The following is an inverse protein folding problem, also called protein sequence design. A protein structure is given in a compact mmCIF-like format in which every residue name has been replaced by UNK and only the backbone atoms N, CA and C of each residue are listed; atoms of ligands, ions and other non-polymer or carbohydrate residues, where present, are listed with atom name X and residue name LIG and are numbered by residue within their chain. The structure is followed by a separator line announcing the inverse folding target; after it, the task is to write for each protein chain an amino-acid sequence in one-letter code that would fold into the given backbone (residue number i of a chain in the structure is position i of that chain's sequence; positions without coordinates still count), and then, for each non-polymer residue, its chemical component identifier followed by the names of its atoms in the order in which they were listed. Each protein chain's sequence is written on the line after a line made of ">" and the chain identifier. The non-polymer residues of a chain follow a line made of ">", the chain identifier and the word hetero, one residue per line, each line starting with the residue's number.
data_IF_684434997571
#
_entry.id   IF_684434997571
#
_cell.length_a   1.000
_cell.length_b   1.000
_cell.length_c   1.000
_cell.angle_alpha   90.00
_cell.angle_beta   90.00
_cell.angle_gamma   90.00
#
_symmetry.space_group_name_H-M   'P 1'
#
loop_
_entity.id
_entity.type
_entity.pdbx_description
1 polymer ?
#
# COMPACT_ATOMS: atom_id res chain seq x y z
N UNK A 1 0.72 41.15 -11.81
CA UNK A 1 0.72 40.86 -10.38
C UNK A 1 -0.46 40.07 -9.53
N UNK A 2 -1.19 39.46 -10.29
CA UNK A 2 -2.38 38.98 -9.41
C UNK A 2 -2.52 37.45 -9.89
N UNK A 3 -1.54 36.88 -10.47
CA UNK A 3 -1.40 35.14 -11.05
C UNK A 3 -1.39 34.10 -9.78
N UNK A 4 -2.40 33.11 -9.44
CA UNK A 4 -2.04 31.76 -8.74
C UNK A 4 -1.77 30.85 -9.51
N UNK A 5 -0.83 29.80 -8.90
CA UNK A 5 -0.73 28.79 -9.49
C UNK A 5 -1.45 27.31 -8.93
N UNK A 6 -2.84 26.85 -9.52
CA UNK A 6 -3.34 26.04 -9.40
C UNK A 6 -2.57 24.74 -9.30
N UNK A 7 -2.77 23.61 -8.87
CA UNK A 7 -2.40 22.32 -9.03
C UNK A 7 -3.74 21.01 -8.68
N UNK A 8 -3.98 20.04 -9.13
CA UNK A 8 -4.47 18.96 -9.10
C UNK A 8 -3.99 17.64 -9.28
N UNK A 9 -4.03 17.23 -8.16
CA UNK A 9 -3.40 15.56 -8.11
C UNK A 9 -4.07 14.47 -7.58
N UNK A 10 -4.45 13.63 -8.25
CA UNK A 10 -5.12 12.26 -7.86
C UNK A 10 -5.29 11.70 -6.60
N UNK A 11 -5.93 11.65 -5.69
CA UNK A 11 -5.45 10.86 -4.54
C UNK A 11 -5.38 8.91 -4.64
N UNK A 12 -4.12 9.04 -4.74
CA UNK A 12 -3.88 7.60 -4.49
C UNK A 12 -4.10 6.73 -5.57
N UNK A 13 -4.04 7.34 -6.70
CA UNK A 13 -4.48 6.46 -7.82
C UNK A 13 -4.18 5.59 -8.24
N UNK A 14 -2.94 4.93 -8.23
CA UNK A 14 -2.29 3.56 -8.31
C UNK A 14 -2.99 2.74 -7.30
N UNK A 15 -3.13 3.06 -6.25
CA UNK A 15 -3.53 2.24 -5.54
C UNK A 15 -5.30 1.81 -5.65
N UNK A 16 -5.87 3.27 -6.36
CA UNK A 16 -7.49 3.12 -6.79
C UNK A 16 -7.23 1.89 -8.01
N UNK A 17 -6.03 1.68 -8.90
CA UNK A 17 -6.22 0.71 -10.18
C UNK A 17 -5.73 -0.46 -9.67
N UNK A 18 -5.17 -0.34 -8.45
CA UNK A 18 -5.04 -1.21 -7.91
C UNK A 18 -6.36 -2.65 -7.31
N UNK A 19 -7.13 -1.59 -6.39
CA UNK A 19 -8.27 -1.89 -5.86
C UNK A 19 -9.04 -2.50 -7.27
N UNK A 20 -9.33 -1.75 -8.20
CA UNK A 20 -10.64 -2.09 -9.51
C UNK A 20 -9.81 -3.36 -9.95
N UNK A 21 -8.89 -3.18 -10.07
CA UNK A 21 -8.24 -4.48 -11.31
C UNK A 21 -8.36 -5.68 -10.34
N UNK A 22 -7.71 -5.86 -9.07
CA UNK A 22 -7.80 -6.93 -7.86
C UNK A 22 -8.98 -7.28 -7.51
N UNK A 23 -9.42 -6.35 -7.48
CA UNK A 23 -11.16 -6.37 -6.98
C UNK A 23 -11.57 -6.58 -5.75
N UNK A 24 -10.27 -6.53 -4.97
CA UNK A 24 -9.91 -6.63 -3.30
C UNK A 24 -10.75 -5.84 -2.58
N UNK A 25 -11.75 -6.50 -1.76
CA UNK A 25 -13.14 -6.11 -0.68
C UNK A 25 -12.04 -5.03 -0.27
N UNK A 26 -11.32 -5.58 0.89
CA UNK A 26 -10.60 -4.78 1.72
C UNK A 26 -10.24 -3.56 1.21
N UNK A 27 -9.27 -3.77 0.26
CA UNK A 27 -8.85 -2.28 -0.16
C UNK A 27 -9.72 -1.17 -1.11
N UNK A 28 -10.74 -1.65 -1.44
CA UNK A 28 -11.49 -0.95 -2.21
C UNK A 28 -12.63 -0.25 -0.77
N UNK A 29 -12.88 -0.47 0.26
CA UNK A 29 -13.18 -0.51 1.31
C UNK A 29 -12.71 0.77 1.77
N UNK A 30 -11.04 0.14 2.02
CA UNK A 30 -10.41 1.43 2.90
C UNK A 30 -10.54 2.63 1.86
N UNK A 31 -10.17 2.47 0.47
CA UNK A 31 -9.72 3.79 -0.52
C UNK A 31 -11.38 4.34 -0.50
N UNK A 32 -12.24 3.80 0.09
CA UNK A 32 -13.79 4.44 -0.01
C UNK A 32 -14.32 5.60 1.15
N UNK A 33 -13.26 5.20 1.81
CA UNK A 33 -13.58 6.47 3.31
C UNK A 33 -13.25 7.12 2.81
N UNK A 34 -14.01 8.55 2.98
CA UNK A 34 -14.07 9.74 2.63
C UNK A 34 -13.09 10.48 3.69
N UNK A 35 -11.96 11.39 3.15
CA UNK A 35 -11.36 12.17 3.70
C UNK A 35 -9.23 10.73 4.42
N UNK A 36 -10.08 9.97 4.49
CA UNK A 36 -9.28 8.96 5.03
C UNK A 36 -7.80 8.92 4.37
N UNK A 37 -6.99 8.16 5.41
CA UNK A 37 -5.42 8.52 5.26
C UNK A 37 -5.11 6.62 4.99
N UNK A 38 -5.56 6.69 3.71
CA UNK A 38 -5.15 4.89 3.08
C UNK A 38 -4.12 4.34 4.20
N UNK A 39 -2.50 5.20 4.45
CA UNK A 39 -1.46 4.71 4.59
C UNK A 39 -1.63 4.78 5.94
N UNK A 40 -1.92 5.45 6.56
CA UNK A 40 -2.63 5.46 8.11
C UNK A 40 -3.35 4.31 8.41
N UNK A 41 -4.18 4.38 7.53
CA UNK A 41 -5.29 2.96 8.46
C UNK A 41 -4.73 1.42 8.05
N UNK A 42 -4.04 1.51 6.67
CA UNK A 42 -3.49 0.50 6.70
C UNK A 42 -2.37 -0.02 7.74
N UNK A 43 -1.40 0.93 8.43
CA UNK A 43 -0.67 0.91 9.17
C UNK A 43 -1.14 0.78 10.56
N UNK A 44 -1.81 1.29 11.43
CA UNK A 44 -3.20 1.20 12.27
C UNK A 44 -3.91 -0.29 12.52
N UNK A 45 -4.20 -0.90 11.01
CA UNK A 45 -4.82 -2.13 11.41
C UNK A 45 -3.64 -3.06 11.61
N UNK A 46 -2.21 -3.38 10.59
CA UNK A 46 -1.15 -3.99 11.30
C UNK A 46 -0.80 -3.50 12.21
N UNK A 47 -0.28 -2.49 12.83
CA UNK A 47 0.16 -2.52 14.26
C UNK A 47 -1.07 -2.63 15.37
N UNK A 48 -2.33 -2.97 14.78
CA UNK A 48 -3.41 -2.86 16.16
C UNK A 48 -3.38 -1.64 16.78
N UNK A 49 -3.30 -0.54 16.35
CA UNK A 49 -3.25 -0.07 17.16
C UNK A 49 -4.64 1.39 16.36
N UNK A 50 -5.09 2.30 16.95
CA UNK A 50 -6.06 3.17 16.69
C UNK A 50 -5.08 4.33 15.82
N UNK A 51 -6.00 4.64 14.69
CA UNK A 51 -5.85 5.61 13.29
C UNK A 51 -4.41 6.52 14.05
N UNK A 52 -5.38 7.49 14.94
CA UNK A 52 -4.59 8.69 15.50
C UNK A 52 -3.24 8.65 16.54
N UNK A 53 -3.28 7.37 16.54
CA UNK A 53 -1.66 6.81 17.09
C UNK A 53 -0.61 6.02 16.37
N UNK A 54 -1.18 6.66 15.01
CA UNK A 54 -0.05 5.89 13.80
C UNK A 54 0.38 7.48 13.67
N UNK A 55 1.95 7.48 13.77
CA UNK A 55 3.30 8.11 13.70
C UNK A 55 3.66 8.70 12.29
N UNK A 56 3.65 9.92 11.64
CA UNK A 56 3.98 10.34 11.04
C UNK A 56 5.24 9.49 9.97
N UNK A 57 6.25 8.85 11.12
CA UNK A 57 7.00 7.74 10.15
C UNK A 57 6.17 6.39 10.28
N UNK A 58 5.29 5.81 10.80
CA UNK A 58 4.81 4.59 10.72
C UNK A 58 3.73 4.77 9.00
N UNK A 59 3.68 5.64 8.97
CA UNK A 59 2.78 5.76 8.27
C UNK A 59 3.75 5.95 6.44
N UNK A 60 4.55 6.50 6.68
CA UNK A 60 5.59 6.78 5.67
C UNK A 60 6.45 5.79 5.15
N UNK A 61 6.64 5.02 6.05
CA UNK A 61 6.95 3.54 6.18
C UNK A 61 6.03 2.71 5.50
N UNK A 62 5.08 2.58 5.48
CA UNK A 62 3.60 2.02 5.37
C UNK A 62 3.68 2.34 3.77
N UNK A 63 3.83 3.56 3.41
CA UNK A 63 3.70 4.11 2.19
C UNK A 63 4.70 3.42 1.03
N UNK A 64 6.08 3.56 1.74
CA UNK A 64 7.31 3.29 0.98
C UNK A 64 6.87 1.40 0.79
N UNK A 65 6.39 0.97 1.56
CA UNK A 65 6.23 -0.45 1.49
C UNK A 65 5.22 -0.97 0.40
N UNK A 66 4.28 -0.33 0.52
CA UNK A 66 3.36 -0.99 -0.38
C UNK A 66 3.25 -0.65 -1.47
N UNK A 67 3.85 0.69 -1.94
CA UNK A 67 4.51 0.90 -3.26
C UNK A 67 5.19 -0.13 -3.62
N UNK A 68 5.95 -0.55 -2.92
CA UNK A 68 7.08 -1.63 -3.01
C UNK A 68 6.76 -2.57 -3.84
N UNK A 69 5.49 -3.19 -2.69
CA UNK A 69 5.10 -4.44 -3.18
C UNK A 69 3.99 -4.60 -4.43
N UNK A 70 3.65 -3.37 -4.50
CA UNK A 70 2.78 -3.18 -5.60
C UNK A 70 3.36 -3.12 -7.10
N UNK A 71 4.59 -2.74 -7.01
CA UNK A 71 6.04 -2.73 -7.99
C UNK A 71 6.31 -4.38 -8.09
N UNK A 72 6.20 -4.75 -7.09
CA UNK A 72 6.98 -6.51 -7.28
C UNK A 72 8.26 -6.28 -6.49
N UNK A 73 8.57 -5.35 -5.49
CA UNK A 73 10.00 -5.31 -5.14
C UNK A 73 9.96 -6.68 -3.95
N UNK A 74 10.77 -7.30 -3.96
CA UNK A 74 11.52 -8.48 -3.41
C UNK A 74 11.73 -8.27 -2.02
N UNK A 75 12.32 -9.14 -1.26
CA UNK A 75 12.24 -9.09 0.16
C UNK A 75 13.55 -8.46 0.47
N UNK A 76 14.80 -8.14 0.04
CA UNK A 76 16.10 -8.30 -0.05
C UNK A 76 15.89 -6.07 -0.13
N UNK A 77 15.47 -6.20 -1.29
CA UNK A 77 15.06 -4.45 -1.64
C UNK A 77 14.29 -4.09 -1.05
N UNK A 78 13.44 -4.36 -0.31
CA UNK A 78 12.32 -4.08 0.52
C UNK A 78 12.70 -3.50 1.93
N UNK A 79 13.81 -4.56 2.21
CA UNK A 79 14.69 -4.82 3.31
C UNK A 79 15.43 -3.40 3.89
N UNK A 80 16.74 -3.42 2.45
CA UNK A 80 17.18 -2.00 2.16
C UNK A 80 16.24 -0.65 2.21
N UNK A 81 15.16 -0.44 1.76
CA UNK A 81 14.28 0.73 1.94
C UNK A 81 13.49 0.72 3.29
N UNK A 82 13.81 -0.22 3.92
CA UNK A 82 12.70 0.21 5.08
C UNK A 82 13.42 -0.07 6.79
N UNK A 83 15.02 -0.08 6.19
CA UNK A 83 15.83 -0.70 7.64
C UNK A 83 15.45 -1.62 8.53
N UNK A 84 15.30 -3.06 7.67
CA UNK A 84 15.04 -4.31 8.25
C UNK A 84 15.75 -5.58 7.95
N UNK A 85 15.94 -6.59 8.42
CA UNK A 85 16.40 -7.49 8.16
C UNK A 85 15.05 -8.22 6.67
N UNK A 86 15.80 -9.04 5.91
CA UNK A 86 15.16 -9.78 5.05
C UNK A 86 14.00 -10.61 5.31
N UNK A 87 14.20 -10.71 6.62
CA UNK A 87 12.89 -12.04 7.25
C UNK A 87 11.97 -11.10 7.26
N UNK A 88 12.18 -10.20 8.01
CA UNK A 88 10.94 -9.28 8.26
C UNK A 88 10.65 -8.42 7.23
N UNK A 89 10.87 -8.32 6.15
CA UNK A 89 11.26 -8.26 4.93
C UNK A 89 9.59 -9.00 4.35
N UNK A 90 10.29 -10.01 4.42
CA UNK A 90 9.28 -10.87 3.60
C UNK A 90 8.20 -11.32 4.47
N UNK A 91 8.26 -11.37 5.77
CA UNK A 91 7.17 -11.99 6.53
C UNK A 91 5.87 -10.34 6.34
N UNK A 92 6.36 -9.03 6.22
CA UNK A 92 5.62 -7.76 5.84
C UNK A 92 4.86 -8.00 4.77
N UNK A 93 5.90 -8.85 3.17
CA UNK A 93 5.27 -9.35 2.13
C UNK A 93 4.56 -10.32 2.39
N UNK A 94 4.72 -11.25 3.12
CA UNK A 94 3.23 -12.05 3.28
C UNK A 94 1.93 -11.28 4.00
N UNK A 95 2.23 -10.79 5.06
CA UNK A 95 1.20 -10.33 5.83
C UNK A 95 0.44 -9.11 5.03
N UNK A 96 1.44 -8.60 3.71
CA UNK A 96 0.16 -7.57 2.71
C UNK A 96 -0.32 -8.48 2.03
N UNK A 97 0.09 -9.44 1.63
CA UNK A 97 -0.42 -10.32 0.37
C UNK A 97 -1.74 -11.27 1.13
N UNK A 98 -1.75 -11.54 2.38
CA UNK A 98 -2.87 -12.53 2.98
C UNK A 98 -4.00 -10.88 4.22
N UNK A 99 -3.42 -10.00 4.32
CA UNK A 99 -4.73 -8.89 4.52
C UNK A 99 -5.07 -8.82 2.92
N UNK A 100 -4.79 -8.51 1.79
CA UNK A 100 -5.11 -7.91 0.10
C UNK A 100 -5.42 -9.24 -0.24
N UNK A 101 -6.49 -10.31 -0.37
CA UNK A 101 -5.94 -11.64 -0.73
C UNK A 101 -6.45 -11.62 -2.46
N UNK A 102 -7.35 -10.66 -2.93
CA UNK A 102 -7.58 -10.13 -3.86
C UNK A 102 -6.13 -9.86 -4.73
N UNK A 103 -5.67 -8.71 -4.37
CA UNK A 103 -3.95 -8.21 -4.80
C UNK A 103 -3.40 -9.05 -5.11
N UNK A 104 -2.95 -10.33 -4.17
CA UNK A 104 -2.47 -11.15 -4.20
C UNK A 104 -2.96 -12.15 -5.23
N UNK A 105 -3.81 -12.25 -5.78
CA UNK A 105 -4.63 -13.37 -6.97
C UNK A 105 -4.36 -12.47 -7.95
N UNK A 106 -4.38 -11.56 -8.14
CA UNK A 106 -4.05 -10.59 -9.53
C UNK A 106 -2.95 -10.21 -9.72
N UNK A 107 -1.86 -9.93 -8.73
CA UNK A 107 -0.37 -9.59 -9.04
C UNK A 107 -0.26 -10.99 -9.75
N UNK A 108 -0.65 -12.70 -9.11
CA UNK A 108 0.23 -13.76 -9.57
C UNK A 108 -0.63 -13.75 -11.20
N UNK A 109 -1.77 -13.90 -11.46
CA UNK A 109 -2.51 -13.90 -12.29
C UNK A 109 -1.96 -13.37 -13.36
N UNK A 110 -1.64 -12.09 -13.46
CA UNK A 110 -1.39 -11.04 -14.47
C UNK A 110 0.48 -11.30 -14.65
N UNK A 111 1.25 -12.05 -13.95
CA UNK A 111 2.42 -12.51 -14.63
C UNK A 111 2.18 -14.13 -15.31
N UNK A 112 0.96 -14.78 -14.87
CA UNK A 112 0.46 -16.04 -15.67
C UNK A 112 -0.03 -15.38 -16.69
N UNK A 113 -0.87 -14.28 -16.77
CA UNK A 113 -1.23 -13.90 -18.43
C UNK A 113 -0.18 -13.76 -19.48
N UNK A 114 0.90 -13.31 -18.96
CA UNK A 114 1.91 -12.55 -19.78
C UNK A 114 3.04 -13.79 -20.38
N UNK A 115 2.42 -15.40 -19.60
CA UNK A 115 3.31 -16.46 -20.00
C UNK A 115 3.39 -17.09 -21.28
#
# INVERSE_FOLDING_TARGET
>A
DNWLLLTADYSQIELRLMAHFSKDSSLIELLSKPDGDVFTMIAARWIGCPEVSVGSQQREQTKKMVYGILYGMGPNSLAEQMDCTSDEASERISNFKSTFPGVASWLHEAVAFCR
#
